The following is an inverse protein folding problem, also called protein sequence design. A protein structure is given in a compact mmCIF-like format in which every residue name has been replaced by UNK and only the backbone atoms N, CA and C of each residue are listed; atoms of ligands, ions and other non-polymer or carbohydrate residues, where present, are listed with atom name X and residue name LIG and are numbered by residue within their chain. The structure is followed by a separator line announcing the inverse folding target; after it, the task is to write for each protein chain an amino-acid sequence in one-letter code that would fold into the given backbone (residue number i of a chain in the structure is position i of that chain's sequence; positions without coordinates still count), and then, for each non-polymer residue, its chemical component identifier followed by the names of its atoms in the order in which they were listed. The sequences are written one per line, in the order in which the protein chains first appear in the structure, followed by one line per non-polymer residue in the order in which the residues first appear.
data_IF_944924127584
#
_entry.id   IF_944924127584
#
_cell.length_a   1.000
_cell.length_b   1.000
_cell.length_c   1.000
_cell.angle_alpha   90.00
_cell.angle_beta   90.00
_cell.angle_gamma   90.00
#
_symmetry.space_group_name_H-M   'P 1'
#
loop_
_entity.id
_entity.type
_entity.pdbx_description
1 polymer ?
#
# COMPACT_ATOMS: atom_id res chain seq x y z
N UNK A 1 -49.48 7.66 -26.58
CA UNK A 1 -48.46 7.54 -27.15
C UNK A 1 -47.53 8.11 -26.42
N UNK A 2 -47.37 9.49 -26.28
CA UNK A 2 -46.33 10.84 -26.21
C UNK A 2 -46.28 10.52 -24.37
N UNK A 3 -47.05 10.76 -23.75
CA UNK A 3 -46.87 9.94 -22.30
C UNK A 3 -46.26 8.85 -21.90
N UNK A 4 -45.90 7.49 -22.42
CA UNK A 4 -45.85 6.42 -22.24
C UNK A 4 -43.57 6.33 -22.83
N UNK A 5 -44.09 7.50 -23.67
CA UNK A 5 -42.42 7.78 -24.35
C UNK A 5 -41.80 8.60 -23.48
N UNK A 6 -41.99 9.88 -22.82
CA UNK A 6 -41.68 9.96 -21.54
C UNK A 6 -41.09 9.55 -20.30
N UNK A 7 -41.90 8.35 -19.88
CA UNK A 7 -41.64 7.79 -18.77
C UNK A 7 -40.69 6.91 -19.25
N UNK A 8 -40.08 6.07 -20.16
CA UNK A 8 -39.26 5.49 -20.90
C UNK A 8 -37.59 6.27 -20.85
N UNK A 9 -38.28 7.60 -21.01
CA UNK A 9 -37.00 8.17 -21.33
C UNK A 9 -36.60 8.48 -19.83
N UNK A 10 -37.41 8.56 -18.78
CA UNK A 10 -37.26 9.11 -17.46
C UNK A 10 -36.29 7.94 -16.90
N UNK A 11 -36.87 6.79 -16.94
CA UNK A 11 -36.29 5.49 -16.44
C UNK A 11 -35.24 5.45 -16.86
N UNK A 12 -34.57 5.88 -18.47
CA UNK A 12 -33.43 5.08 -19.12
C UNK A 12 -32.32 6.17 -18.59
N UNK A 13 -32.47 7.54 -18.06
CA UNK A 13 -31.90 8.45 -17.18
C UNK A 13 -31.24 8.53 -16.15
N UNK A 14 -32.23 7.39 -15.29
CA UNK A 14 -32.04 7.08 -13.75
C UNK A 14 -30.99 6.18 -13.91
N UNK A 15 -31.27 5.05 -14.66
CA UNK A 15 -30.03 4.15 -15.04
C UNK A 15 -28.85 4.42 -15.47
N UNK A 16 -28.36 5.51 -16.38
CA UNK A 16 -27.32 6.22 -16.30
C UNK A 16 -26.59 6.66 -15.14
N UNK A 17 -27.47 7.04 -14.71
CA UNK A 17 -26.64 8.00 -12.87
C UNK A 17 -25.91 7.07 -11.95
N UNK A 18 -26.42 5.60 -11.99
CA UNK A 18 -26.08 4.93 -10.97
C UNK A 18 -24.62 3.94 -11.17
N UNK A 19 -24.17 4.17 -12.59
CA UNK A 19 -22.70 3.27 -12.96
C UNK A 19 -21.43 4.64 -13.02
N UNK A 20 -21.39 5.79 -11.99
CA UNK A 20 -20.36 6.73 -11.53
C UNK A 20 -19.35 6.37 -10.25
N UNK A 21 -19.36 5.43 -9.90
CA UNK A 21 -18.94 5.07 -8.31
C UNK A 21 -17.71 3.95 -8.31
N UNK A 22 -16.87 3.49 -9.30
CA UNK A 22 -16.08 1.94 -9.13
C UNK A 22 -14.43 2.66 -9.46
N UNK A 23 -14.44 3.75 -9.92
CA UNK A 23 -12.90 4.40 -10.21
C UNK A 23 -11.63 4.70 -9.23
N UNK A 24 -12.16 4.64 -8.11
CA UNK A 24 -11.86 4.91 -6.59
C UNK A 24 -10.87 3.60 -5.50
N UNK A 25 -11.65 2.65 -6.05
CA UNK A 25 -10.45 1.57 -4.99
C UNK A 25 -9.52 1.26 -5.33
N UNK A 26 -8.99 1.03 -6.11
CA UNK A 26 -7.59 0.92 -6.71
C UNK A 26 -6.36 1.29 -6.38
N UNK A 27 -6.23 2.27 -4.94
CA UNK A 27 -5.07 3.27 -4.63
C UNK A 27 -4.85 2.64 -3.65
N UNK A 28 -4.90 2.22 -2.78
CA UNK A 28 -5.41 1.93 -1.44
C UNK A 28 -5.10 0.76 -1.22
N UNK A 29 -3.85 -0.17 -1.00
CA UNK A 29 -3.45 -1.41 -0.71
C UNK A 29 -3.27 -1.47 1.10
N UNK A 30 -4.02 -2.86 1.55
CA UNK A 30 -4.30 -2.90 3.01
C UNK A 30 -3.27 -4.82 2.96
N UNK A 31 -2.08 -5.57 3.64
CA UNK A 31 -1.90 -6.00 4.12
C UNK A 31 -1.19 -6.33 5.38
N UNK A 32 -1.31 -7.41 6.29
CA UNK A 32 -0.50 -7.51 7.38
C UNK A 32 0.80 -8.57 7.28
N UNK A 33 1.75 -8.67 7.90
CA UNK A 33 2.68 -9.30 8.25
C UNK A 33 2.63 -9.85 9.92
N UNK A 34 2.91 -11.05 9.90
CA UNK A 34 3.09 -11.49 11.24
C UNK A 34 4.67 -12.62 11.25
N UNK A 35 4.99 -13.08 12.87
CA UNK A 35 6.19 -13.73 13.18
C UNK A 35 7.77 -13.13 12.10
N UNK A 36 7.69 -11.94 12.29
CA UNK A 36 8.56 -11.61 12.12
C UNK A 36 9.66 -11.58 13.07
N UNK A 37 10.02 -12.40 13.15
CA UNK A 37 11.08 -12.85 14.30
C UNK A 37 12.34 -13.67 13.91
N UNK A 38 13.48 -13.81 15.10
CA UNK A 38 14.48 -14.50 14.45
C UNK A 38 14.32 -15.73 14.27
N UNK A 39 15.12 -16.64 13.59
CA UNK A 39 14.98 -17.99 13.07
C UNK A 39 13.39 -18.21 12.37
N UNK A 40 12.28 -17.29 12.07
CA UNK A 40 11.43 -17.60 11.48
C UNK A 40 11.95 -17.29 9.99
N UNK A 41 11.39 -17.64 8.61
CA UNK A 41 11.55 -17.05 7.44
C UNK A 41 11.23 -15.64 7.36
N UNK A 42 11.51 -14.98 6.15
CA UNK A 42 11.17 -13.80 6.06
C UNK A 42 10.06 -13.70 4.67
N UNK A 43 8.73 -12.86 5.54
CA UNK A 43 7.92 -12.08 4.95
C UNK A 43 8.40 -11.49 3.34
N UNK A 44 7.51 -11.17 2.33
CA UNK A 44 8.01 -10.20 1.29
C UNK A 44 6.63 -9.84 0.93
N UNK A 45 7.14 -8.37 0.61
CA UNK A 45 5.83 -7.69 -0.55
C UNK A 45 6.20 -7.92 -1.91
N UNK A 46 5.33 -8.08 -2.49
CA UNK A 46 5.56 -7.56 -3.79
C UNK A 46 4.63 -6.70 -4.58
N UNK A 47 5.24 -5.48 -5.25
CA UNK A 47 4.74 -4.45 -5.77
C UNK A 47 4.77 -4.33 -7.38
N UNK A 48 3.70 -4.64 -8.09
CA UNK A 48 3.73 -4.86 -9.91
C UNK A 48 3.17 -3.08 -9.83
N UNK A 49 3.66 -2.47 -10.90
CA UNK A 49 3.18 -1.90 -12.15
C UNK A 49 2.78 -2.49 -13.43
N UNK A 50 1.77 -3.24 -13.25
CA UNK A 50 1.22 -3.46 -14.57
C UNK A 50 1.16 -2.40 -15.91
N UNK A 51 1.59 -1.14 -15.88
CA UNK A 51 1.99 -0.40 -17.15
C UNK A 51 0.68 0.08 -17.57
N UNK A 52 -0.50 0.04 -16.64
CA UNK A 52 -1.71 0.74 -17.24
C UNK A 52 -1.84 1.80 -17.20
N UNK A 53 -1.34 2.15 -16.30
CA UNK A 53 -1.04 3.96 -15.90
C UNK A 53 -0.14 5.09 -16.88
N UNK A 54 0.50 4.29 -17.59
CA UNK A 54 1.38 4.87 -18.97
C UNK A 54 2.52 5.43 -18.30
N UNK A 55 2.88 5.29 -16.98
CA UNK A 55 4.68 5.24 -16.37
C UNK A 55 4.48 5.28 -14.72
N UNK A 56 5.65 5.80 -14.82
CA UNK A 56 6.54 5.08 -13.37
C UNK A 56 5.31 5.41 -12.15
N UNK A 57 4.82 4.66 -11.62
CA UNK A 57 4.12 4.90 -9.84
C UNK A 57 5.46 4.95 -8.86
N UNK A 58 4.90 5.75 -8.01
CA UNK A 58 5.18 5.64 -6.42
C UNK A 58 4.48 4.77 -5.79
N UNK A 59 4.58 3.63 -5.05
CA UNK A 59 4.18 2.58 -3.94
C UNK A 59 4.70 3.31 -2.54
N UNK A 60 3.67 3.91 -1.95
CA UNK A 60 3.74 5.03 -0.69
C UNK A 60 3.71 3.96 0.17
N UNK A 61 5.02 3.87 1.13
CA UNK A 61 4.94 2.33 1.68
C UNK A 61 4.57 2.89 3.56
N UNK A 62 3.71 2.96 4.08
CA UNK A 62 3.57 2.97 5.52
C UNK A 62 3.47 1.59 6.62
N UNK A 63 4.32 1.29 7.29
CA UNK A 63 4.76 0.68 8.27
C UNK A 63 4.32 0.71 9.57
N UNK A 64 2.96 -0.25 10.09
CA UNK A 64 2.56 0.01 11.40
C UNK A 64 2.70 -1.02 12.61
N UNK A 65 3.07 -1.16 13.48
CA UNK A 65 2.71 -2.26 14.40
C UNK A 65 1.67 -2.87 14.91
N UNK A 66 1.65 -3.81 16.02
CA UNK A 66 0.45 -4.23 16.34
C UNK A 66 -0.50 -3.30 17.63
N UNK A 67 0.46 -2.03 17.81
CA UNK A 67 0.12 -1.04 18.48
C UNK A 67 -1.16 0.05 17.97
N UNK A 68 -1.18 -0.22 16.48
CA UNK A 68 -1.29 0.61 15.65
C UNK A 68 -0.50 2.11 15.26
N UNK A 69 0.64 2.11 15.69
CA UNK A 69 1.67 3.07 15.65
C UNK A 69 2.62 2.79 14.20
N UNK A 70 2.97 4.03 13.67
CA UNK A 70 3.49 3.85 12.38
C UNK A 70 4.47 3.58 12.98
N UNK A 71 5.66 3.26 12.53
CA UNK A 71 7.24 2.69 12.47
C UNK A 71 8.13 2.93 11.78
N UNK A 72 7.78 2.84 10.53
CA UNK A 72 8.85 3.13 9.45
C UNK A 72 7.37 3.45 7.76
N UNK A 73 8.43 4.69 7.41
CA UNK A 73 7.31 4.59 5.52
C UNK A 73 8.73 5.26 4.65
N UNK A 74 8.42 4.72 3.49
CA UNK A 74 9.46 5.23 2.77
C UNK A 74 8.24 5.13 1.10
N UNK A 75 8.72 5.62 -0.14
CA UNK A 75 7.67 5.53 -1.12
C UNK A 75 9.28 5.02 -2.48
N UNK A 76 8.49 4.14 -3.07
CA UNK A 76 9.32 3.47 -3.97
C UNK A 76 8.94 3.31 -5.32
N UNK A 77 9.54 3.77 -6.07
CA UNK A 77 9.31 3.99 -8.24
C UNK A 77 8.83 2.62 -8.15
N UNK A 78 8.29 2.53 -8.86
CA UNK A 78 7.91 0.99 -9.83
C UNK A 78 7.76 1.82 -11.15
N UNK A 79 8.34 1.02 -12.02
CA UNK A 79 8.52 1.21 -13.43
C UNK A 79 7.51 0.25 -14.35
N UNK A 80 6.78 0.90 -15.40
CA UNK A 80 5.93 0.39 -16.36
C UNK A 80 5.99 -0.82 -15.93
N UNK A 81 5.03 -2.13 -16.36
CA UNK A 81 5.76 -3.62 -16.02
C UNK A 81 6.89 -4.15 -15.08
N UNK A 82 7.19 -3.16 -14.29
CA UNK A 82 8.56 -3.38 -13.42
C UNK A 82 7.77 -4.66 -11.94
N UNK A 83 8.08 -5.53 -11.28
CA UNK A 83 8.36 -5.96 -10.16
C UNK A 83 9.40 -5.07 -9.13
N UNK A 84 8.88 -4.99 -8.24
CA UNK A 84 9.43 -4.64 -6.62
C UNK A 84 9.45 -5.72 -6.09
N UNK A 85 10.27 -6.16 -5.24
CA UNK A 85 10.05 -7.56 -4.25
C UNK A 85 10.75 -6.54 -2.75
N UNK A 86 10.22 -6.53 -1.84
CA UNK A 86 10.41 -6.09 -1.07
C UNK A 86 10.74 -7.26 0.94
N UNK A 87 11.93 -7.12 1.14
CA UNK A 87 11.91 -8.18 2.16
C UNK A 87 11.16 -7.17 3.63
N UNK A 88 10.49 -7.71 4.62
CA UNK A 88 9.97 -7.55 5.44
C UNK A 88 11.07 -6.92 6.58
N UNK A 89 11.89 -8.11 6.84
CA UNK A 89 12.65 -8.04 7.58
C UNK A 89 13.80 -6.92 7.33
N UNK A 90 13.99 -6.57 5.87
CA UNK A 90 15.27 -6.26 5.55
C UNK A 90 15.35 -5.05 4.81
N UNK A 91 14.09 -4.48 4.76
CA UNK A 91 13.23 -3.39 3.97
C UNK A 91 12.52 -2.59 4.33
N UNK A 92 11.47 -3.13 5.36
CA UNK A 92 10.07 -2.90 5.32
C UNK A 92 9.88 -2.52 7.27
N UNK A 93 10.74 -3.13 8.00
CA UNK A 93 11.00 -3.37 9.11
C UNK A 93 12.43 -3.30 9.68
N UNK A 94 13.31 -2.95 9.16
CA UNK A 94 14.82 -3.10 9.25
C UNK A 94 15.32 -1.59 10.50
N UNK A 95 14.52 -0.21 10.49
CA UNK A 95 14.74 0.68 10.96
C UNK A 95 13.73 1.56 11.81
N UNK A 96 12.91 0.59 12.17
CA UNK A 96 11.79 0.99 13.12
C UNK A 96 12.13 1.89 14.48
N UNK A 97 10.94 3.37 14.44
CA UNK A 97 10.95 3.92 15.66
C UNK A 97 11.41 3.56 17.03
N UNK A 98 10.27 2.43 17.13
CA UNK A 98 10.51 1.67 17.90
C UNK A 98 11.59 0.25 18.44
N UNK A 99 10.89 -0.69 18.89
CA UNK A 99 11.69 -1.94 18.77
C UNK A 99 11.63 -2.37 17.82
N UNK A 100 12.06 -3.62 17.69
CA UNK A 100 11.84 -4.72 16.31
C UNK A 100 9.80 -5.09 16.24
N UNK A 101 10.02 -4.56 15.44
CA UNK A 101 8.32 -4.79 15.01
C UNK A 101 7.72 -6.34 14.29
N UNK A 102 7.11 -7.05 15.28
CA UNK A 102 7.17 -8.77 15.45
C UNK A 102 5.78 -9.22 14.51
N UNK A 103 4.62 -8.02 13.98
CA UNK A 103 3.90 -8.38 13.28
C UNK A 103 2.95 -7.13 13.28
N UNK A 104 2.27 -6.66 12.03
CA UNK A 104 1.89 -5.38 11.83
C UNK A 104 0.80 -5.30 10.71
N UNK A 105 0.70 -4.38 9.98
CA UNK A 105 -0.21 -3.85 9.00
C UNK A 105 1.00 -2.94 7.99
N UNK A 106 0.78 -2.95 6.69
CA UNK A 106 1.46 -2.43 5.79
C UNK A 106 0.52 -1.96 4.73
N UNK A 107 0.16 -0.63 5.16
CA UNK A 107 -0.35 0.39 3.87
C UNK A 107 0.04 0.61 2.97
N UNK A 108 -0.17 0.88 1.54
CA UNK A 108 0.43 0.77 -0.15
C UNK A 108 -0.45 2.39 0.06
N UNK A 109 0.15 2.90 -0.50
CA UNK A 109 -1.08 4.06 -1.83
C UNK A 109 -0.77 4.83 -2.95
N UNK A 110 -1.04 4.22 -4.11
CA UNK A 110 -0.48 3.86 -5.18
C UNK A 110 -0.39 5.54 -5.49
N UNK A 111 0.52 5.97 -6.31
CA UNK A 111 0.38 7.57 -6.37
C UNK A 111 1.48 7.67 -7.86
N UNK A 112 0.98 8.71 -8.26
CA UNK A 112 2.11 9.82 -9.25
C UNK A 112 3.23 9.97 -8.67
N UNK A 113 4.08 9.59 -9.48
CA UNK A 113 5.62 10.23 -9.10
C UNK A 113 5.28 11.97 -8.76
N UNK A 114 6.02 12.28 -7.62
CA UNK A 114 6.15 13.11 -6.73
C UNK A 114 7.84 13.47 -6.62
N UNK A 115 8.69 12.87 -6.76
CA UNK A 115 10.03 12.74 -6.86
C UNK A 115 10.94 11.76 -6.86
N UNK A 116 12.59 11.39 -6.49
CA UNK A 116 13.16 10.37 -6.54
C UNK A 116 14.19 10.72 -5.77
N UNK A 117 14.05 9.56 -4.72
CA UNK A 117 12.84 8.68 -4.48
C UNK A 117 11.50 9.46 -3.75
N UNK A 118 10.59 8.78 -3.84
CA UNK A 118 9.47 9.24 -4.07
C UNK A 118 9.14 9.64 -2.70
N UNK A 119 8.36 10.56 -2.63
CA UNK A 119 8.11 11.10 -1.18
C UNK A 119 6.78 10.59 -0.35
N UNK A 120 6.91 9.99 0.58
CA UNK A 120 5.30 9.22 1.37
C UNK A 120 4.86 10.57 2.69
N UNK A 121 5.52 11.53 2.73
CA UNK A 121 5.51 12.75 3.61
C UNK A 121 4.27 14.22 3.46
N UNK A 122 4.43 14.60 1.32
CA UNK A 122 3.84 15.37 0.76
C UNK A 122 3.46 14.57 -0.54
N UNK A 123 2.76 16.25 -0.83
CA UNK A 123 1.95 15.97 -2.54
C UNK A 123 1.92 14.85 -3.57
N UNK A 124 1.45 13.77 -2.27
CA UNK A 124 0.78 12.10 -2.73
C UNK A 124 -0.10 12.33 -3.41
N UNK A 125 -0.22 11.98 -5.33
CA UNK A 125 -1.43 12.24 -5.60
C UNK A 125 -1.89 10.76 -6.48
N UNK A 126 -2.58 10.61 -5.04
CA UNK A 126 -3.49 8.90 -5.61
C UNK A 126 -3.55 8.58 -6.36
N UNK A 127 -3.14 7.72 -7.24
CA UNK A 127 -3.16 6.99 -9.01
C UNK A 127 -3.38 5.84 -9.04
N UNK A 128 -4.42 5.37 -9.27
CA UNK A 128 -5.05 3.87 -9.72
C UNK A 128 -3.54 2.87 -10.25
N UNK A 129 -3.42 1.40 -10.03
CA UNK A 129 -2.93 0.65 -10.98
C UNK A 129 -1.88 -0.40 -9.82
N UNK A 130 -1.93 0.25 -9.07
CA UNK A 130 -0.58 -0.75 -8.14
C UNK A 130 -1.23 -1.85 -7.86
N UNK A 131 -0.79 -3.31 -8.11
CA UNK A 131 -0.98 -4.44 -7.38
C UNK A 131 -0.08 -5.39 -6.62
N UNK A 132 -0.23 -5.54 -5.43
CA UNK A 132 0.78 -5.72 -4.14
C UNK A 132 -0.05 -7.21 -3.46
N UNK A 133 1.07 -8.10 -3.29
CA UNK A 133 1.17 -8.97 -2.97
C UNK A 133 1.84 -9.27 -1.79
N UNK A 134 1.45 -10.22 -0.67
CA UNK A 134 2.57 -10.04 1.01
C UNK A 134 2.02 -11.88 0.69
N UNK A 135 3.86 -12.38 1.27
CA UNK A 135 4.05 -13.91 1.76
C UNK A 135 3.42 -13.33 3.23
N UNK A 136 2.50 -14.15 4.28
CA UNK A 136 2.46 -14.62 5.71
C UNK A 136 3.36 -15.95 6.04
N UNK A 137 4.00 -15.00 6.83
CA UNK A 137 4.63 -16.61 7.92
C UNK A 137 3.62 -16.74 8.90
N UNK A 138 3.27 -18.04 8.83
CA UNK A 138 2.00 -18.39 10.31
C UNK A 138 2.80 -19.07 11.13
N UNK A 139 2.21 -19.32 12.28
CA UNK A 139 2.43 -20.38 13.22
C UNK A 139 3.37 -20.82 13.22
N UNK A 140 4.43 -21.44 14.25
CA UNK A 140 5.57 -22.69 14.02
C UNK A 140 4.61 -23.76 13.86
N UNK A 141 4.93 -24.61 13.12
CA UNK A 141 4.07 -26.01 13.38
C UNK A 141 4.86 -27.14 13.52
N UNK A 142 5.49 -27.47 14.70
CA UNK A 142 6.57 -28.53 14.58
C UNK A 142 8.10 -27.43 14.34
N UNK A 143 8.48 -27.91 13.47
CA UNK A 143 9.90 -27.50 13.20
C UNK A 143 9.80 -26.37 12.31
N UNK A 144 8.56 -26.34 11.61
CA UNK A 144 8.50 -25.46 10.48
C UNK A 144 7.34 -24.28 10.60
N UNK A 145 7.71 -23.27 10.00
CA UNK A 145 6.94 -22.20 9.54
C UNK A 145 5.93 -22.69 8.34
N UNK A 146 4.73 -22.69 8.14
CA UNK A 146 3.61 -22.57 6.99
C UNK A 146 3.45 -21.27 6.21
N UNK A 147 3.68 -21.01 5.53
CA UNK A 147 3.74 -19.74 3.85
C UNK A 147 2.52 -19.50 3.84
N UNK A 148 1.46 -18.41 3.70
CA UNK A 148 0.10 -18.50 2.61
C UNK A 148 1.03 -16.71 1.96
N UNK A 149 0.70 -16.81 0.29
CA UNK A 149 0.69 -15.44 -0.61
C UNK A 149 -0.70 -15.25 -0.38
N UNK A 150 -0.75 -13.98 0.04
CA UNK A 150 -2.26 -13.10 -0.75
C UNK A 150 -2.05 -12.09 -1.40
N UNK A 151 -3.23 -11.45 -2.01
CA UNK A 151 -3.05 -10.16 -2.51
C UNK A 151 -3.68 -9.41 -1.85
N UNK A 152 -3.21 -8.38 -1.91
CA UNK A 152 -3.17 -7.09 -0.81
C UNK A 152 -5.16 -6.43 -1.13
N UNK A 153 -5.34 -6.17 0.23
CA UNK A 153 -7.19 -6.05 -0.30
C UNK A 153 -6.92 -4.07 -0.62
N UNK A 154 -8.26 -4.19 -1.15
CA UNK A 154 -8.26 -3.09 -1.45
C UNK A 154 -9.41 -2.48 -0.24
N UNK A 155 -8.94 -0.85 -0.09
CA UNK A 155 -9.16 -0.04 0.97
C UNK A 155 -9.86 1.27 0.18
N UNK A 156 -10.82 1.99 0.82
CA UNK A 156 -10.91 3.57 0.44
C UNK A 156 -10.56 4.12 1.25
N UNK A 157 -9.46 4.92 0.04
CA UNK A 157 -8.88 5.95 0.89
C UNK A 157 -9.38 7.60 0.72
N UNK A 158 -9.83 7.97 1.76
CA UNK A 158 -10.33 9.03 2.35
C UNK A 158 -9.19 10.23 2.46
N UNK A 159 -9.60 11.42 2.16
CA UNK A 159 -8.34 12.49 2.33
C UNK A 159 -8.01 12.45 3.44
N UNK A 160 -9.10 12.31 4.65
CA UNK A 160 -7.94 12.59 6.22
C UNK A 160 -7.93 11.52 6.45
N UNK A 161 -7.70 10.10 5.65
CA UNK A 161 -6.67 8.83 5.98
C UNK A 161 -5.31 9.24 5.16
N UNK A 162 -5.37 10.10 4.02
CA UNK A 162 -4.12 9.97 3.63
C UNK A 162 -3.50 11.12 3.79
N UNK A 163 -3.98 12.48 5.05
CA UNK A 163 -3.53 13.27 5.13
C UNK A 163 -2.96 13.01 7.03
N UNK A 164 -3.14 11.73 7.34
CA UNK A 164 -2.71 11.34 8.67
C UNK A 164 -1.54 10.47 8.35
N UNK A 165 -1.75 9.84 7.33
CA UNK A 165 -0.81 9.19 6.46
C UNK A 165 1.11 10.04 6.71
N UNK A 166 0.57 10.64 5.53
CA UNK A 166 1.90 12.16 5.60
C UNK A 166 2.04 12.34 6.72
N UNK A 167 1.37 12.77 7.96
CA UNK A 167 1.66 13.38 8.94
C UNK A 167 2.27 12.91 9.49
N UNK A 168 1.70 11.58 10.11
CA UNK A 168 2.78 10.68 10.63
C UNK A 168 3.85 9.97 9.99
N UNK A 169 4.22 9.90 8.73
CA UNK A 169 5.05 9.65 8.13
C UNK A 169 6.48 10.80 8.25
N UNK A 170 6.19 12.44 8.04
CA UNK A 170 6.62 13.35 8.26
C UNK A 170 7.12 13.36 9.67
N UNK A 171 6.41 13.02 10.16
CA UNK A 171 6.37 12.93 11.89
C UNK A 171 7.42 12.10 12.21
N UNK A 172 7.39 10.93 11.50
CA UNK A 172 8.72 9.77 11.62
C UNK A 172 9.82 10.05 10.97
N UNK A 173 9.81 10.42 9.77
CA UNK A 173 11.51 10.88 9.81
C UNK A 173 11.86 12.23 10.10
N UNK A 174 10.73 12.72 10.80
CA UNK A 174 11.79 14.35 11.72
C UNK A 174 11.82 14.06 13.20
N UNK A 175 11.66 12.64 13.78
CA UNK A 175 12.27 12.66 15.06
C UNK A 175 13.45 12.62 15.27
N UNK A 176 14.55 12.07 14.24
CA UNK A 176 15.58 12.77 14.25
C UNK A 176 16.78 11.32 14.64
N UNK A 177 16.73 10.67 14.64
CA UNK A 177 17.43 9.44 14.89
C UNK A 177 18.04 8.98 13.33
N UNK A 178 17.35 8.89 12.69
CA UNK A 178 17.91 9.08 11.04
C UNK A 178 17.03 7.18 11.15
N UNK A 179 16.25 6.86 11.99
CA UNK A 179 15.03 6.09 12.22
C UNK A 179 13.89 6.38 11.50
N UNK A 180 13.10 5.37 11.26
CA UNK A 180 11.52 5.55 10.97
C UNK A 180 11.28 5.63 9.13
N UNK A 181 12.95 5.30 8.39
CA UNK A 181 12.41 5.54 6.97
C UNK A 181 12.76 3.91 6.67
N UNK A 182 11.73 2.85 5.96
CA UNK A 182 12.02 1.60 5.08
C UNK A 182 12.97 1.75 4.12
N UNK A 183 13.39 0.87 3.63
CA UNK A 183 14.10 1.04 2.14
C UNK A 183 13.59 0.18 0.77
N UNK A 184 13.78 0.67 0.06
CA UNK A 184 12.99 0.23 -1.52
C UNK A 184 14.00 -0.77 -2.23
N UNK A 185 14.82 -1.87 -1.63
CA UNK A 185 15.70 -2.79 -1.66
C UNK A 185 16.40 -2.22 -2.87
N UNK A 186 17.33 -3.29 -3.37
CA UNK A 186 18.24 -3.00 -4.52
C UNK A 186 17.13 -2.72 -5.55
N UNK A 187 16.29 -2.17 -6.16
CA UNK A 187 15.59 -2.38 -7.68
C UNK A 187 16.03 -3.31 -8.86
N UNK A 188 15.41 -4.05 -9.58
CA UNK A 188 15.58 -4.86 -10.28
C UNK A 188 15.50 -3.95 -11.48
#
# INVERSE_FOLDING_TARGET
MKRQLSLALAVLCICMLGAMSAAAQDVFKVNYFANNVAGAPDGTYRINNPGTSNGNLCAQIYVFDNNQELNECCGCIVTPDGLRTLSVKLNLTNNPLTTVITNGDIKIVSSAVNGSPCDPTSNVTPTPSVRVWATHIQNKVGTGYPITETESSDATLSTGELASLQADCYFAQRLGSGRGVCSCGTGD
#
